data_IF_063353478618
#
_entry.id   IF_063353478618
#
_cell.length_a   1.000
_cell.length_b   1.000
_cell.length_c   1.000
_cell.angle_alpha   90.00
_cell.angle_beta   90.00
_cell.angle_gamma   90.00
#
_symmetry.space_group_name_H-M   'P 1'
#
loop_
_entity.id
_entity.type
_entity.pdbx_description
1 polymer ?
#
# COMPACT_ATOMS: atom_id res chain seq x y z
N UNK A 1 13.29 23.43 11.15
CA UNK A 1 12.75 22.25 11.79
C UNK A 1 11.71 22.04 10.87
N UNK A 2 11.62 20.88 10.20
CA UNK A 2 9.93 20.46 9.69
C UNK A 2 8.54 20.73 10.11
N UNK A 3 7.47 21.55 9.83
CA UNK A 3 6.45 20.99 10.55
C UNK A 3 6.10 19.94 10.67
N UNK A 4 5.34 19.56 12.39
CA UNK A 4 4.63 18.46 12.75
C UNK A 4 3.69 18.20 11.67
N UNK A 5 4.08 16.65 11.08
CA UNK A 5 2.46 16.14 9.93
C UNK A 5 1.64 16.76 11.07
N UNK A 6 0.25 16.14 10.42
CA UNK A 6 -1.21 16.36 11.05
C UNK A 6 -1.70 15.03 10.02
N UNK A 7 -1.29 14.76 9.47
CA UNK A 7 -1.61 14.04 8.75
C UNK A 7 -0.84 12.40 8.30
N UNK A 8 -1.05 11.11 8.98
CA UNK A 8 -0.17 10.30 7.85
C UNK A 8 -0.69 9.76 6.90
N UNK A 9 -0.42 9.45 5.78
CA UNK A 9 -0.94 8.72 4.53
C UNK A 9 0.04 7.49 4.40
N UNK A 10 -0.54 6.44 4.30
CA UNK A 10 -0.15 5.25 4.24
C UNK A 10 -0.34 4.97 3.01
N UNK A 11 0.95 4.10 2.07
CA UNK A 11 1.20 3.32 1.60
C UNK A 11 0.67 1.87 2.30
N UNK A 12 -0.71 0.97 1.26
CA UNK A 12 -1.06 -0.51 2.36
C UNK A 12 0.02 -1.69 1.52
N UNK A 13 0.03 -2.12 -0.10
CA UNK A 13 0.23 -2.89 -0.22
C UNK A 13 1.63 -3.34 -0.42
N UNK A 14 2.19 -3.87 0.53
CA UNK A 14 3.84 -4.29 1.03
C UNK A 14 4.50 -3.48 2.36
N UNK A 15 3.71 -2.35 2.14
CA UNK A 15 4.11 -1.34 3.74
C UNK A 15 2.92 -1.75 5.14
N UNK A 16 1.67 -2.17 4.68
CA UNK A 16 0.83 -1.71 6.19
C UNK A 16 0.41 -3.64 5.87
N UNK A 17 0.42 -4.35 4.68
CA UNK A 17 0.49 -5.74 4.61
C UNK A 17 0.96 -6.80 3.80
N UNK A 18 0.90 -7.84 4.32
CA UNK A 18 1.94 -8.77 3.61
C UNK A 18 0.83 -9.35 2.52
N UNK A 19 1.15 -8.40 1.25
CA UNK A 19 0.88 -8.85 0.12
C UNK A 19 1.31 -10.30 -0.39
N UNK A 20 2.41 -10.65 -0.46
CA UNK A 20 3.10 -11.79 -0.92
C UNK A 20 2.86 -13.26 -0.33
N UNK A 21 2.69 -13.26 1.08
CA UNK A 21 2.71 -14.15 1.56
C UNK A 21 0.81 -14.92 1.80
N UNK A 22 -0.28 -13.66 1.90
CA UNK A 22 -1.20 -13.57 2.00
C UNK A 22 -2.03 -14.08 0.11
N UNK A 23 -1.10 -14.08 -0.97
CA UNK A 23 -1.40 -14.46 -1.82
C UNK A 23 -1.30 -15.66 -2.54
N UNK A 24 0.19 -16.02 -1.70
CA UNK A 24 0.83 -17.38 -2.08
C UNK A 24 0.08 -18.27 -0.94
N UNK A 25 -0.40 -18.38 -0.01
CA UNK A 25 -1.49 -18.77 0.53
C UNK A 25 -2.45 -19.02 0.16
N UNK A 26 -3.40 -18.20 -0.24
CA UNK A 26 -5.11 -18.15 -1.24
C UNK A 26 -4.45 -19.36 -2.54
N UNK A 27 -3.24 -18.87 -3.00
CA UNK A 27 -3.20 -19.85 -4.28
C UNK A 27 -2.95 -21.20 -4.03
N UNK A 28 -2.26 -21.53 -3.16
CA UNK A 28 -2.02 -22.85 -2.49
C UNK A 28 -3.03 -23.46 -2.41
N UNK A 29 -3.51 -22.96 -1.36
CA UNK A 29 -5.41 -23.81 -1.11
C UNK A 29 -6.28 -23.63 -2.15
N UNK A 30 -6.47 -22.89 -3.46
CA UNK A 30 -7.26 -22.77 -4.14
C UNK A 30 -6.70 -23.99 -5.24
N UNK A 31 -5.34 -23.62 -5.50
CA UNK A 31 -4.70 -24.66 -6.80
C UNK A 31 -3.87 -25.91 -5.97
N UNK A 32 -4.30 -26.92 -5.23
CA UNK A 32 -3.15 -27.83 -5.34
C UNK A 32 -2.21 -28.08 -6.25
N UNK A 33 -1.00 -27.91 -5.81
CA UNK A 33 -0.11 -28.41 -6.48
C UNK A 33 0.77 -27.25 -7.12
N UNK A 34 0.30 -25.91 -6.89
CA UNK A 34 1.05 -24.62 -7.78
C UNK A 34 1.24 -24.30 -6.52
N UNK A 35 2.76 -23.98 -7.17
CA UNK A 35 3.68 -22.85 -6.11
C UNK A 35 3.02 -21.40 -6.08
N UNK A 36 2.45 -21.31 -4.43
CA UNK A 36 1.94 -19.78 -4.39
C UNK A 36 2.85 -18.96 -4.64
N UNK A 37 3.97 -19.11 -3.93
CA UNK A 37 5.34 -17.92 -3.96
C UNK A 37 5.48 -17.09 -5.29
N UNK A 38 5.51 -18.37 -6.25
CA UNK A 38 5.79 -18.14 -7.73
C UNK A 38 4.72 -17.14 -8.23
N UNK A 39 3.13 -17.93 -7.98
CA UNK A 39 2.29 -17.93 -8.90
C UNK A 39 2.02 -16.02 -8.12
N UNK A 40 1.98 -15.82 -6.95
CA UNK A 40 2.19 -14.32 -5.84
C UNK A 40 2.88 -13.04 -7.41
N UNK A 41 4.10 -13.97 -7.51
CA UNK A 41 5.31 -12.84 -7.93
C UNK A 41 4.88 -12.88 -9.33
N UNK A 42 4.49 -13.90 -10.11
CA UNK A 42 3.58 -13.19 -11.68
C UNK A 42 2.51 -12.92 -11.62
N UNK A 43 1.73 -12.66 -10.58
CA UNK A 43 0.51 -11.70 -10.77
C UNK A 43 1.37 -10.30 -10.54
N UNK A 44 1.84 -9.75 -9.24
CA UNK A 44 2.43 -8.72 -8.79
C UNK A 44 3.27 -8.12 -10.21
N UNK A 45 3.95 -8.86 -10.75
CA UNK A 45 5.05 -8.41 -11.93
C UNK A 45 3.90 -7.76 -12.91
N UNK A 46 2.82 -8.30 -13.15
CA UNK A 46 1.70 -7.36 -14.51
C UNK A 46 1.02 -5.93 -13.80
N UNK A 47 1.17 -5.41 -12.17
CA UNK A 47 0.74 -4.66 -11.67
C UNK A 47 1.43 -3.39 -12.44
N UNK A 48 2.59 -2.86 -12.53
CA UNK A 48 3.14 -1.68 -12.62
C UNK A 48 3.40 -1.15 -14.49
N UNK A 49 3.02 -2.35 -15.09
CA UNK A 49 2.57 -2.58 -16.92
C UNK A 49 1.48 -2.31 -16.35
N UNK A 50 0.23 -2.55 -16.18
CA UNK A 50 -0.99 -2.35 -16.36
C UNK A 50 -1.56 -1.34 -15.89
N UNK A 51 -0.86 -0.59 -14.38
CA UNK A 51 -1.62 0.83 -14.39
C UNK A 51 -0.66 1.79 -15.48
N UNK A 52 0.50 1.35 -15.57
CA UNK A 52 1.07 2.29 -16.99
C UNK A 52 -0.06 2.18 -18.32
N UNK A 53 -0.86 1.33 -18.54
CA UNK A 53 -1.66 1.34 -19.53
C UNK A 53 -2.80 2.63 -19.40
N UNK A 54 -2.87 2.82 -18.45
CA UNK A 54 -4.26 3.72 -17.60
C UNK A 54 -3.38 5.23 -17.08
N UNK A 55 -2.34 5.36 -17.43
CA UNK A 55 -1.52 6.46 -16.94
C UNK A 55 -1.30 7.16 -18.13
N UNK A 56 -1.14 6.30 -19.20
CA UNK A 56 -0.71 6.54 -20.70
C UNK A 56 -1.93 6.92 -21.23
N UNK A 57 -3.07 6.79 -21.02
CA UNK A 57 -4.24 7.26 -21.46
C UNK A 57 -4.34 5.82 -22.85
N UNK A 58 -4.08 4.92 -22.48
CA UNK A 58 -4.37 3.58 -23.72
C UNK A 58 -5.66 3.12 -23.11
N UNK A 59 -5.51 3.05 -21.76
CA UNK A 59 -6.64 2.48 -21.24
C UNK A 59 -7.76 4.13 -20.44
N UNK A 60 -8.73 4.06 -20.69
CA UNK A 60 -9.41 4.64 -19.48
C UNK A 60 -9.44 4.33 -18.10
N UNK A 61 -9.45 5.29 -17.28
CA UNK A 61 -9.74 4.92 -15.62
C UNK A 61 -10.31 3.68 -15.48
N UNK A 62 -9.47 2.58 -14.71
CA UNK A 62 -9.63 1.67 -15.06
C UNK A 62 -9.44 1.08 -13.02
N UNK A 63 -10.46 0.40 -12.53
CA UNK A 63 -10.07 0.31 -11.02
C UNK A 63 -8.90 -0.62 -10.72
N UNK A 64 -8.12 -1.15 -10.02
CA UNK A 64 -7.19 -2.06 -9.68
C UNK A 64 -7.65 -3.17 -9.78
N UNK A 65 -8.91 -3.65 -9.26
CA UNK A 65 -9.40 -4.63 -8.92
C UNK A 65 -9.77 -5.80 -10.37
N UNK A 66 -10.13 -4.57 -11.70
CA UNK A 66 -10.05 -4.79 -12.77
C UNK A 66 -8.66 -5.12 -13.33
N UNK A 67 -7.52 -4.60 -13.56
CA UNK A 67 -6.39 -4.75 -13.77
C UNK A 67 -5.96 -5.90 -12.61
N UNK A 68 -6.33 -6.24 -11.65
CA UNK A 68 -5.44 -7.79 -10.62
C UNK A 68 -6.41 -8.70 -11.94
N UNK A 69 -7.65 -8.45 -11.92
CA UNK A 69 -8.61 -9.87 -12.84
C UNK A 69 -7.92 -10.11 -14.25
N UNK A 70 -7.47 -9.11 -14.65
CA UNK A 70 -6.67 -8.73 -16.48
C UNK A 70 -5.47 -9.76 -16.08
N UNK A 71 -4.91 -9.63 -15.12
CA UNK A 71 -3.03 -9.98 -14.64
C UNK A 71 -3.71 -11.50 -14.58
N UNK A 72 -4.28 -11.84 -13.70
CA UNK A 72 -5.27 -12.97 -12.94
C UNK A 72 -5.70 -14.08 -14.30
N UNK A 73 -6.24 -13.78 -15.39
CA UNK A 73 -6.38 -14.36 -16.31
C UNK A 73 -5.18 -14.21 -17.15
N UNK A 74 -4.39 -13.96 -17.04
CA UNK A 74 -3.23 -13.82 -18.31
C UNK A 74 -2.17 -15.20 -17.33
N UNK A 75 -2.29 -14.52 -15.94
CA UNK A 75 -1.41 -15.65 -15.09
C UNK A 75 -1.41 -17.61 -14.99
N UNK A 76 -3.32 -16.99 -14.72
CA UNK A 76 -3.80 -18.60 -14.84
C UNK A 76 -3.65 -19.32 -16.41
N UNK A 77 -3.56 -18.67 -17.33
CA UNK A 77 -3.74 -18.90 -18.93
C UNK A 77 -2.07 -20.06 -19.22
N UNK A 78 -1.01 -18.76 -18.79
CA UNK A 78 0.48 -18.93 -18.68
C UNK A 78 0.94 -20.27 -17.76
N UNK A 79 0.18 -20.59 -17.33
CA UNK A 79 0.50 -21.35 -15.70
C UNK A 79 -0.31 -22.91 -16.28
N UNK A 80 -1.11 -22.90 -17.16
CA UNK A 80 -1.94 -23.88 -17.68
C UNK A 80 -3.10 -23.97 -16.95
N UNK A 81 -4.09 -23.41 -16.15
CA UNK A 81 -4.63 -23.96 -15.11
C UNK A 81 -5.99 -23.20 -15.74
N UNK A 82 -7.27 -23.69 -15.93
CA UNK A 82 -8.94 -23.52 -16.25
C UNK A 82 -9.59 -23.21 -14.90
N UNK A 83 -9.41 -22.26 -14.32
CA UNK A 83 -10.40 -21.86 -13.04
C UNK A 83 -12.22 -21.27 -13.68
N UNK A 84 -13.06 -21.94 -13.24
CA UNK A 84 -14.26 -21.50 -13.71
C UNK A 84 -14.22 -19.71 -13.08
N UNK A 85 -15.44 -19.54 -13.61
CA UNK A 85 -15.68 -18.07 -12.79
C UNK A 85 -15.54 -17.72 -11.51
N UNK A 86 -16.23 -18.58 -10.69
CA UNK A 86 -16.46 -18.56 -9.30
C UNK A 86 -15.08 -18.79 -8.29
N UNK A 87 -14.25 -19.14 -8.82
CA UNK A 87 -13.15 -19.60 -8.45
C UNK A 87 -11.77 -18.38 -8.59
N UNK A 88 -12.16 -17.96 -10.26
CA UNK A 88 -11.52 -16.46 -10.29
C UNK A 88 -11.70 -15.42 -9.96
N UNK A 89 -13.05 -14.94 -9.52
CA UNK A 89 -13.41 -13.82 -8.82
C UNK A 89 -13.42 -14.30 -7.31
N UNK A 90 -13.36 -15.66 -6.68
CA UNK A 90 -12.53 -15.55 -5.48
C UNK A 90 -11.17 -15.07 -5.14
N UNK A 91 -10.56 -15.91 -5.80
CA UNK A 91 -9.00 -15.37 -6.39
C UNK A 91 -8.95 -13.87 -5.96
N UNK A 92 -9.24 -13.41 -7.17
CA UNK A 92 -9.25 -11.83 -7.36
C UNK A 92 -9.59 -10.84 -6.10
N UNK A 93 -10.57 -11.52 -5.52
CA UNK A 93 -10.93 -10.81 -4.05
C UNK A 93 -9.52 -11.20 -2.95
N UNK A 94 -8.89 -11.95 -2.95
CA UNK A 94 -7.63 -12.32 -2.11
C UNK A 94 -7.39 -11.07 -1.84
N UNK A 95 -7.14 -10.31 -2.83
CA UNK A 95 -6.46 -8.74 -2.58
C UNK A 95 -7.42 -7.79 -1.60
N UNK A 96 -8.19 -7.96 -1.07
CA UNK A 96 -9.48 -7.66 -0.14
C UNK A 96 -9.27 -8.04 1.24
N UNK A 97 -7.89 -9.01 0.86
CA UNK A 97 -7.93 -9.58 2.87
C UNK A 97 -6.48 -10.10 3.13
N UNK A 98 -5.83 -9.26 2.63
CA UNK A 98 -4.66 -9.32 2.88
C UNK A 98 -4.37 -9.21 4.54
N UNK A 99 -3.42 -9.99 4.80
CA UNK A 99 -2.85 -10.19 6.12
C UNK A 99 -2.16 -8.76 6.93
N UNK A 100 -2.34 -8.03 7.75
CA UNK A 100 -1.22 -6.86 8.05
C UNK A 100 -0.04 -7.91 8.38
N UNK A 101 0.71 -7.03 8.45
CA UNK A 101 2.40 -7.28 9.59
C UNK A 101 2.20 -7.55 10.67
N UNK A 102 2.80 -7.98 11.30
CA UNK A 102 2.81 -8.38 13.34
C UNK A 102 2.87 -7.12 13.76
N UNK A 103 3.24 -6.26 13.51
CA UNK A 103 3.66 -4.81 14.09
C UNK A 103 2.87 -4.02 13.39
N UNK A 104 2.09 -4.08 12.58
CA UNK A 104 0.96 -3.20 11.93
C UNK A 104 0.12 -2.41 13.07
N UNK A 105 -0.65 -3.65 13.23
CA UNK A 105 -1.94 -2.88 14.29
C UNK A 105 -1.21 -2.69 15.28
N UNK A 106 -0.77 -2.89 16.33
CA UNK A 106 0.16 -2.42 17.81
C UNK A 106 0.55 -0.88 17.81
N UNK A 107 1.63 -0.41 16.02
CA UNK A 107 1.93 0.81 16.07
C UNK A 107 1.02 1.75 15.29
N UNK A 108 -0.06 1.39 14.55
CA UNK A 108 -0.91 1.85 14.11
C UNK A 108 -2.07 2.81 15.40
N UNK A 109 -2.56 1.68 16.00
CA UNK A 109 -3.14 1.98 17.59
C UNK A 109 -2.17 3.38 18.11
N UNK A 110 -1.07 2.88 18.37
CA UNK A 110 -0.56 4.11 19.05
C UNK A 110 0.01 5.84 18.04
N UNK A 111 -0.07 5.42 17.11
CA UNK A 111 -0.40 6.49 15.99
C UNK A 111 -1.23 7.28 15.83
N UNK A 112 -2.63 6.15 16.07
CA UNK A 112 -3.72 7.14 15.86
C UNK A 112 -4.18 8.24 17.26
N UNK A 113 -3.61 7.88 18.25
CA UNK A 113 -3.38 8.41 19.27
C UNK A 113 -3.00 9.98 19.20
N UNK A 114 -2.40 10.51 17.84
CA UNK A 114 -1.42 11.39 18.06
C UNK A 114 -1.92 12.14 16.47
N UNK A 115 -1.91 11.58 15.41
CA UNK A 115 -1.92 11.88 14.06
C UNK A 115 -3.63 11.11 13.51
N UNK A 116 -4.11 11.89 12.37
CA UNK A 116 -4.70 11.42 11.49
C UNK A 116 -4.45 10.36 10.81
N UNK A 117 -4.95 9.15 10.64
CA UNK A 117 -4.44 8.35 9.99
C UNK A 117 -5.35 7.65 8.42
N UNK A 118 -5.12 8.14 7.13
CA UNK A 118 -5.17 7.52 6.36
C UNK A 118 -4.84 6.58 5.09
N UNK A 119 -5.49 6.17 4.45
CA UNK A 119 -4.77 5.10 3.26
C UNK A 119 -4.18 6.12 2.05
N UNK A 120 -3.38 6.13 1.63
CA UNK A 120 -3.01 6.78 -0.17
C UNK A 120 -2.19 5.40 -0.69
N UNK A 121 -3.15 4.58 -1.78
CA UNK A 121 -3.27 3.70 -1.65
C UNK A 121 -3.52 3.19 -3.69
N UNK A 122 -2.66 2.72 -4.69
CA UNK A 122 -3.06 2.81 -6.01
C UNK A 122 -4.91 1.30 -5.82
N UNK A 123 -4.93 1.33 -4.44
CA UNK A 123 -5.78 0.26 -4.47
C UNK A 123 -7.08 0.71 -4.34
N UNK A 124 -8.70 0.49 -4.99
CA UNK A 124 -9.90 1.12 -5.36
C UNK A 124 -10.26 1.02 -4.05
N UNK A 125 -11.33 1.93 -3.70
CA UNK A 125 -11.76 2.18 -2.57
C UNK A 125 -12.87 0.72 -2.06
N UNK A 126 -13.49 0.30 -2.63
CA UNK A 126 -14.27 -1.37 -1.99
C UNK A 126 -13.29 -2.28 -1.63
N UNK A 127 -11.91 -2.35 -2.16
CA UNK A 127 -10.69 -3.28 -1.63
C UNK A 127 -10.29 -2.51 -0.68
N UNK A 128 -9.77 -1.63 -0.17
CA UNK A 128 -9.34 -1.03 1.17
C UNK A 128 -10.31 -1.04 2.34
N UNK A 129 -11.37 -0.61 1.86
CA UNK A 129 -12.66 -0.92 2.76
C UNK A 129 -12.81 -2.34 3.46
N UNK A 130 -12.82 -3.04 2.44
CA UNK A 130 -12.70 -4.41 3.19
C UNK A 130 -11.60 -4.99 3.21
N UNK A 131 -10.61 -4.70 2.93
CA UNK A 131 -9.40 -5.04 3.56
C UNK A 131 -8.92 -4.51 5.19
N UNK A 132 -9.11 -3.49 5.60
CA UNK A 132 -9.49 -2.70 6.40
C UNK A 132 -10.37 -3.15 7.74
N UNK A 133 -11.58 -3.59 7.17
CA UNK A 133 -12.57 -4.68 8.27
C UNK A 133 -12.00 -5.97 7.95
N UNK A 134 -11.50 -6.65 7.31
CA UNK A 134 -10.85 -7.80 7.60
C UNK A 134 -9.73 -8.28 8.65
N UNK A 135 -9.10 -7.12 8.34
CA UNK A 135 -7.48 -6.75 8.94
C UNK A 135 -7.52 -6.25 10.91
N UNK A 136 -8.55 -5.34 10.79
CA UNK A 136 -8.88 -4.71 11.99
C UNK A 136 -8.11 -3.21 11.71
N UNK A 137 -8.04 -2.67 10.72
CA UNK A 137 -6.73 -1.42 10.33
C UNK A 137 -7.40 -0.15 10.68
N UNK A 138 -6.92 0.60 11.75
CA UNK A 138 -8.06 1.87 12.35
C UNK A 138 -7.79 2.54 11.49
N UNK A 139 -8.08 2.84 10.48
CA UNK A 139 -7.99 3.79 9.87
C UNK A 139 -9.05 5.03 10.02
N UNK A 140 -8.69 6.26 10.20
CA UNK A 140 -9.47 7.56 9.90
C UNK A 140 -10.48 7.91 8.30
N UNK A 141 -9.34 7.82 7.49
CA UNK A 141 -9.96 7.99 6.19
C UNK A 141 -9.81 7.08 5.34
N UNK A 142 -10.35 6.78 4.52
CA UNK A 142 -9.84 5.67 3.14
C UNK A 142 -9.69 6.82 2.24
N UNK A 143 -8.41 6.98 1.64
CA UNK A 143 -8.06 7.82 0.04
C UNK A 143 -7.48 6.83 -0.66
N UNK A 144 -7.48 6.44 -1.74
CA UNK A 144 -7.11 5.81 -3.15
C UNK A 144 -6.95 6.66 -4.44
N UNK A 145 -6.18 6.38 -4.91
CA UNK A 145 -5.77 6.53 -6.58
C UNK A 145 -7.31 6.84 -7.19
N UNK A 146 -8.71 5.96 -6.88
CA UNK A 146 -10.08 5.87 -7.22
C UNK A 146 -10.53 7.16 -6.79
N UNK A 147 -10.34 7.83 -5.55
CA UNK A 147 -10.73 9.42 -5.60
C UNK A 147 -10.14 10.36 -6.38
N UNK A 148 -8.92 10.53 -6.52
CA UNK A 148 -7.84 11.24 -7.60
C UNK A 148 -8.50 10.63 -9.37
N UNK A 149 -8.66 9.92 -9.42
CA UNK A 149 -8.65 9.24 -10.86
C UNK A 149 -7.14 9.34 -11.37
N UNK A 150 -5.58 9.08 -10.34
CA UNK A 150 -4.56 9.50 -10.82
C UNK A 150 -3.97 8.08 -9.76
N UNK A 151 -3.15 7.34 -10.49
CA UNK A 151 -2.29 6.34 -10.02
C UNK A 151 -1.06 6.74 -9.13
N UNK A 152 -0.74 6.43 -8.34
CA UNK A 152 0.69 6.55 -7.84
C UNK A 152 1.92 6.02 -9.74
N UNK A 153 2.81 7.19 -9.03
CA UNK A 153 3.72 8.31 -8.66
C UNK A 153 2.97 9.62 -9.27
N UNK A 154 1.38 9.62 -9.80
CA UNK A 154 1.16 10.87 -10.47
C UNK A 154 0.62 11.89 -9.06
N UNK A 155 1.28 13.18 -9.07
CA UNK A 155 1.37 14.54 -8.33
C UNK A 155 0.20 14.46 -7.50
N UNK A 156 -1.02 14.46 -8.43
CA UNK A 156 -2.47 14.90 -8.42
C UNK A 156 -2.72 13.74 -7.04
N UNK A 157 -2.45 12.28 -6.99
CA UNK A 157 -2.65 11.80 -5.80
C UNK A 157 -2.05 11.85 -4.42
N UNK A 158 -0.71 12.64 -4.16
CA UNK A 158 0.10 13.18 -3.34
C UNK A 158 -0.35 14.36 -2.84
N UNK A 159 -0.99 15.14 -3.71
CA UNK A 159 -1.29 16.67 -3.12
C UNK A 159 -2.58 16.36 -2.95
N UNK A 160 -3.41 15.66 -3.43
CA UNK A 160 -4.94 15.32 -3.01
C UNK A 160 -5.61 15.27 -1.51
N UNK A 161 -4.42 14.66 -1.26
CA UNK A 161 -4.31 14.34 0.12
C UNK A 161 -4.13 15.39 1.38
N UNK A 162 -3.53 15.93 0.76
CA UNK A 162 -3.49 17.64 1.39
C UNK A 162 -4.57 18.53 0.79
N UNK A 163 -5.32 18.92 0.18
CA UNK A 163 -6.46 19.26 -0.56
C UNK A 163 -7.68 18.56 0.80
N UNK A 164 -8.03 17.48 0.51
CA UNK A 164 -8.88 16.76 2.06
C UNK A 164 -8.95 17.25 2.81
N UNK A 165 -7.64 17.00 3.27
CA UNK A 165 -7.82 17.79 4.65
C UNK A 165 -7.71 18.94 4.75
N UNK A 166 -7.67 19.78 3.58
CA UNK A 166 -7.47 21.42 3.96
C UNK A 166 -6.19 21.74 4.82
N UNK A 167 -4.97 21.21 4.37
CA UNK A 167 -3.70 20.86 4.75
C UNK A 167 -2.15 21.29 3.97
N UNK A 168 -0.95 22.12 4.24
CA UNK A 168 0.00 22.01 3.31
C UNK A 168 0.53 20.73 3.38
N UNK A 169 0.66 20.74 2.11
CA UNK A 169 1.51 19.62 1.97
C UNK A 169 2.70 18.78 2.94
N UNK A 170 3.24 20.14 3.16
CA UNK A 170 4.54 19.78 4.35
C UNK A 170 3.78 19.40 5.86
N UNK A 171 2.76 19.28 5.97
CA UNK A 171 1.90 18.95 7.30
C UNK A 171 1.33 17.58 6.42
N UNK A 172 1.71 16.49 5.67
CA UNK A 172 1.19 15.28 5.47
C UNK A 172 2.67 14.56 4.93
N UNK A 173 2.54 13.60 6.05
CA UNK A 173 3.72 12.38 5.79
C UNK A 173 3.61 11.30 4.97
N UNK A 174 3.97 10.89 4.14
CA UNK A 174 3.81 9.83 3.56
C UNK A 174 4.61 8.74 4.19
N UNK A 175 3.54 7.44 4.44
CA UNK A 175 4.62 6.38 5.19
C UNK A 175 4.40 5.25 3.88
N UNK A 176 5.31 4.98 4.01
CA UNK A 176 6.11 3.63 2.60
C UNK A 176 6.98 2.99 3.04
N UNK A 177 7.27 1.65 2.55
CA UNK A 177 8.25 0.54 2.14
C UNK A 177 8.99 0.90 0.60
N UNK A 178 8.39 1.36 0.23
CA UNK A 178 8.93 1.81 -1.56
C UNK A 178 9.59 3.11 -1.39
N UNK A 179 10.77 3.00 -1.62
CA UNK A 179 11.93 4.42 -1.80
C UNK A 179 11.06 5.04 -3.12
N UNK A 180 11.04 4.43 -4.12
CA UNK A 180 10.33 5.62 -5.40
C UNK A 180 8.93 6.04 -4.84
N UNK A 181 7.92 5.80 -4.07
CA UNK A 181 7.10 6.19 -4.09
C UNK A 181 7.12 7.52 -2.89
N UNK A 182 7.84 7.19 -1.81
CA UNK A 182 8.77 8.29 -0.89
C UNK A 182 9.61 9.59 -1.52
N UNK A 183 10.48 9.28 -2.51
CA UNK A 183 10.63 10.08 -3.10
C UNK A 183 10.12 10.54 -3.97
N UNK A 184 8.53 10.47 -4.76
CA UNK A 184 7.60 10.96 -5.18
C UNK A 184 6.69 12.08 -4.76
N UNK A 185 6.55 11.14 -3.12
CA UNK A 185 5.60 12.42 -2.52
C UNK A 185 6.97 13.26 -1.77
N UNK A 186 7.64 13.43 -1.87
CA UNK A 186 8.82 13.97 -1.59
C UNK A 186 9.14 15.37 -2.45
N UNK A 187 9.26 15.09 -3.46
CA UNK A 187 8.95 16.07 -5.07
C UNK A 187 7.55 16.73 -4.53
N UNK A 188 6.11 16.04 -4.41
CA UNK A 188 5.35 16.90 -3.85
C UNK A 188 5.39 18.05 -2.61
N UNK A 189 6.10 18.00 -2.08
CA UNK A 189 6.60 18.68 -0.96
C UNK A 189 6.30 18.13 0.63
N UNK A 190 5.54 16.70 0.56
CA UNK A 190 4.76 16.22 1.72
C UNK A 190 6.53 15.39 2.24
N UNK A 191 6.34 14.92 3.64
CA UNK A 191 7.37 14.51 4.61
C UNK A 191 6.93 13.03 4.55
N UNK A 192 7.95 12.07 4.72
CA UNK A 192 8.51 10.66 4.22
C UNK A 192 9.41 10.31 5.87
N UNK A 193 8.27 9.02 5.72
CA UNK A 193 8.47 8.19 6.77
C UNK A 193 8.72 6.27 6.21
N UNK A 194 9.78 6.23 6.30
CA UNK A 194 10.36 5.01 5.18
C UNK A 194 10.44 3.96 6.40
N UNK A 195 9.17 2.85 5.89
CA UNK A 195 9.10 1.88 7.15
C UNK A 195 10.05 0.44 6.65
N UNK A 196 10.82 -0.28 7.12
CA UNK A 196 11.33 -0.96 6.33
C UNK A 196 10.43 -2.85 6.34
N UNK A 197 10.35 -3.45 5.08
CA UNK A 197 9.64 -4.58 5.09
C UNK A 197 10.51 -5.87 3.95
N UNK A 198 11.44 -6.45 5.07
CA UNK A 198 12.63 -7.29 4.95
C UNK A 198 11.98 -8.52 4.31
N UNK A 199 10.73 -8.83 4.20
CA UNK A 199 10.01 -10.01 3.71
C UNK A 199 9.01 -10.02 2.70
N UNK A 200 8.80 -8.13 2.04
CA UNK A 200 7.82 -8.16 1.23
C UNK A 200 7.97 -8.82 0.24
N UNK A 201 8.86 -9.82 -0.53
CA UNK A 201 8.83 -10.00 -1.70
C UNK A 201 8.85 -11.47 -1.66
N UNK A 202 8.61 -12.38 -0.44
CA UNK A 202 8.82 -13.38 -0.09
C UNK A 202 10.23 -13.81 0.20
N UNK A 203 10.38 -14.85 0.80
CA UNK A 203 11.39 -15.33 1.32
C UNK A 203 12.24 -15.61 0.66
N UNK A 204 13.52 -15.01 1.16
CA UNK A 204 15.25 -15.33 0.25
C UNK A 204 15.42 -13.91 -0.64
N UNK A 205 14.39 -12.94 -0.62
CA UNK A 205 14.44 -12.18 -1.67
C UNK A 205 15.23 -10.85 -0.73
N UNK A 206 16.25 -10.11 -0.80
CA UNK A 206 16.90 -9.04 -0.31
C UNK A 206 16.32 -8.08 -1.06
N UNK A 207 15.83 -7.02 -0.63
CA UNK A 207 15.87 -5.93 -0.89
C UNK A 207 16.74 -5.15 -0.32
N UNK A 208 17.32 -4.64 -1.82
CA UNK A 208 19.00 -3.21 -1.40
C UNK A 208 17.79 -1.87 -1.55
N UNK A 209 18.60 -1.65 -0.72
CA UNK A 209 18.12 0.26 0.08
C UNK A 209 19.31 1.15 -0.28
N UNK A 210 18.71 2.04 -0.89
CA UNK A 210 19.28 3.30 -1.00
C UNK A 210 19.86 3.97 0.48
N UNK A 211 20.39 5.07 0.26
CA UNK A 211 20.10 6.10 1.64
C UNK A 211 18.95 6.64 2.19
N UNK A 212 18.82 5.98 3.37
CA UNK A 212 17.39 6.09 3.68
C UNK A 212 17.65 7.75 4.52
N UNK A 213 18.81 8.21 4.73
CA UNK A 213 18.50 9.30 5.76
C UNK A 213 18.13 10.52 4.76
N UNK A 214 17.59 10.18 3.83
CA UNK A 214 17.22 11.47 2.59
C UNK A 214 16.08 11.50 3.18
N UNK A 215 15.29 10.99 3.82
CA UNK A 215 13.66 10.82 4.24
C UNK A 215 13.79 11.63 5.57
N UNK A 216 12.77 11.23 5.79
CA UNK A 216 12.26 12.72 6.98
C UNK A 216 12.31 11.80 8.26
N UNK A 217 12.15 10.65 8.61
CA UNK A 217 12.34 9.28 9.88
C UNK A 217 12.49 7.93 8.46
N UNK A 218 13.22 7.07 9.04
CA UNK A 218 13.57 5.81 8.48
C UNK A 218 13.45 4.82 9.74
N UNK A 219 12.47 4.04 10.15
CA UNK A 219 11.77 3.22 11.03
C UNK A 219 11.99 1.52 10.65
N UNK A 220 12.25 0.51 11.63
CA UNK A 220 12.78 -0.51 11.31
C UNK A 220 10.99 -1.46 11.43
N UNK A 221 9.95 -1.22 11.74
CA UNK A 221 8.69 -1.53 11.72
C UNK A 221 7.81 -0.46 12.38
N UNK A 222 6.73 -0.57 12.56
CA UNK A 222 5.64 0.39 12.82
C UNK A 222 5.42 0.63 14.25
N UNK A 223 5.59 -0.19 15.09
CA UNK A 223 6.15 0.15 16.32
C UNK A 223 7.41 0.88 16.61
N UNK A 224 8.42 0.89 15.89
CA UNK A 224 9.75 2.03 15.85
C UNK A 224 9.20 3.26 15.61
N UNK A 225 8.63 3.09 14.34
CA UNK A 225 7.73 4.21 13.08
C UNK A 225 6.87 5.34 14.87
N UNK A 226 6.21 4.52 15.34
CA UNK A 226 5.28 5.44 16.34
C UNK A 226 6.10 5.93 17.26
N UNK A 227 6.83 5.27 18.11
CA UNK A 227 8.11 5.88 18.70
C UNK A 227 9.23 7.01 18.50
N UNK A 228 9.17 6.82 17.51
CA UNK A 228 10.05 8.42 16.36
C UNK A 228 9.49 9.24 16.05
N UNK A 229 7.79 9.11 15.89
CA UNK A 229 7.20 9.94 15.60
C UNK A 229 6.42 10.78 16.75
N UNK A 230 6.33 10.00 17.53
CA UNK A 230 5.53 10.51 19.13
C UNK A 230 6.90 11.33 20.24
N UNK A 231 7.90 10.79 19.63
CA UNK A 231 9.23 11.61 20.34
C UNK A 231 9.10 12.84 19.52
N UNK A 232 9.93 12.76 18.28
CA UNK A 232 9.67 14.53 17.63
C UNK A 232 8.48 15.10 18.07
N UNK A 233 7.07 14.94 17.86
CA UNK A 233 6.01 15.80 17.94
C UNK A 233 5.14 15.19 19.42
N UNK A 234 5.66 15.26 20.35
CA UNK A 234 4.55 14.75 21.32
C UNK A 234 3.33 14.88 21.95
N UNK A 235 2.48 16.27 21.17
CA UNK A 235 1.54 16.48 21.08
C UNK A 235 0.83 17.49 20.31
N UNK A 236 -0.27 16.56 19.65
CA UNK A 236 -0.95 17.40 18.13
C UNK A 236 -2.25 16.54 18.15
N UNK A 237 -2.90 16.59 18.74
CA UNK A 237 -4.35 16.52 18.87
C UNK A 237 -5.00 18.17 17.87
N UNK A 238 -5.46 17.81 17.21
CA UNK A 238 -6.00 19.37 16.63
C UNK A 238 -7.48 19.27 17.75
N UNK A 239 -7.20 21.23 17.90
CA UNK A 239 -8.65 21.26 19.29
C UNK A 239 -9.42 21.82 18.15
#
# INVERSE_FOLDING_TARGET
MKPAPLILAFDVFGTVVDWHGSISREVAALIPGEDGDAFATAWRAGYKPAMAEVRSGKLGWTKIDDLHRRILDQVLLARGHDLDESRRQHLNRAWHRLAPWPDTLQGMHHLKHHFTLCTLSNGNLGLLANMAKHAGLPWDLILSAEVFRHYKPDPQTYLGVAEVFDVKPAQVMLVASHEDDLDAAAVCGLQTAYVARPMELGPGVRTQHGDLSRFTVAAQDFNDLADRLTNAWPTQLPT
#
